data_IF_674636186673
#
_entry.id   IF_674636186673
#
_cell.length_a   1.000
_cell.length_b   1.000
_cell.length_c   1.000
_cell.angle_alpha   90.00
_cell.angle_beta   90.00
_cell.angle_gamma   90.00
#
_symmetry.space_group_name_H-M   'P 1'
#
loop_
_entity.id
_entity.type
_entity.pdbx_description
1 polymer ?
#
# COMPACT_ATOMS: atom_id res chain seq x y z
N UNK A 1 11.37 18.42 -21.17
CA UNK A 1 11.25 17.48 -20.18
C UNK A 1 9.82 17.96 -19.11
N UNK A 2 9.07 16.82 -19.55
CA UNK A 2 7.67 17.40 -18.52
C UNK A 2 8.39 17.94 -17.37
N UNK A 3 7.68 18.97 -17.16
CA UNK A 3 8.54 19.52 -14.87
C UNK A 3 7.51 18.82 -14.32
N UNK A 4 8.15 18.83 -13.23
CA UNK A 4 7.54 17.74 -12.14
C UNK A 4 6.60 18.27 -11.54
N UNK A 5 5.75 17.33 -11.60
CA UNK A 5 4.19 17.41 -11.45
C UNK A 5 4.03 17.16 -9.62
N UNK A 6 3.69 18.29 -8.77
CA UNK A 6 3.45 17.97 -7.61
C UNK A 6 2.47 16.38 -7.10
N UNK A 7 3.13 16.12 -5.94
CA UNK A 7 1.95 14.78 -5.88
C UNK A 7 0.60 15.23 -5.51
N UNK A 8 0.10 16.10 -5.24
CA UNK A 8 -0.83 17.18 -5.28
C UNK A 8 -1.95 17.63 -6.41
N UNK A 9 -0.67 17.83 -7.52
CA UNK A 9 -1.65 17.80 -8.74
C UNK A 9 -1.49 16.24 -9.32
N UNK A 10 -0.93 15.46 -9.34
CA UNK A 10 -0.93 14.46 -9.75
C UNK A 10 -2.31 13.30 -9.24
N UNK A 11 -2.52 14.08 -7.74
CA UNK A 11 -3.77 13.23 -7.18
C UNK A 11 -5.20 13.75 -7.79
N UNK A 12 -5.28 15.45 -7.91
CA UNK A 12 -6.00 16.09 -9.16
C UNK A 12 -6.51 15.47 -10.42
N UNK A 13 -5.51 14.98 -11.34
CA UNK A 13 -5.21 14.59 -12.40
C UNK A 13 -6.34 13.57 -12.02
N UNK A 14 -5.68 12.41 -11.63
CA UNK A 14 -6.12 11.24 -11.37
C UNK A 14 -7.86 11.25 -10.58
N UNK A 15 -7.76 12.31 -10.34
CA UNK A 15 -9.17 12.28 -10.14
C UNK A 15 -10.41 12.09 -10.89
N UNK A 16 -10.11 13.51 -11.32
CA UNK A 16 -10.41 13.65 -12.65
C UNK A 16 -11.24 12.51 -13.45
N UNK A 17 -9.66 11.65 -14.05
CA UNK A 17 -9.74 10.92 -14.70
C UNK A 17 -10.43 9.28 -14.71
N UNK A 18 -10.27 9.66 -13.05
CA UNK A 18 -11.45 8.10 -12.29
C UNK A 18 -12.64 7.45 -12.70
N UNK A 19 -13.61 8.64 -13.40
CA UNK A 19 -15.02 8.46 -13.59
C UNK A 19 -14.82 7.82 -14.96
N UNK A 20 -14.28 8.21 -15.63
CA UNK A 20 -13.95 8.15 -17.37
C UNK A 20 -13.42 7.02 -17.64
N UNK A 21 -12.51 6.35 -16.61
CA UNK A 21 -11.73 4.83 -16.20
C UNK A 21 -12.06 4.35 -15.88
N UNK A 22 -13.33 4.56 -15.22
CA UNK A 22 -14.51 3.26 -14.70
C UNK A 22 -15.38 3.26 -15.80
N UNK A 23 -16.09 4.15 -16.49
CA UNK A 23 -17.09 3.76 -17.35
C UNK A 23 -16.79 3.19 -18.72
N UNK A 24 -15.17 3.60 -19.03
CA UNK A 24 -14.70 3.38 -20.02
C UNK A 24 -14.66 1.85 -20.29
N UNK A 25 -14.63 1.40 -21.66
CA UNK A 25 -14.87 -0.10 -22.25
C UNK A 25 -13.04 -0.41 -22.34
N UNK A 26 -12.84 -1.99 -22.26
CA UNK A 26 -11.10 -2.29 -22.32
C UNK A 26 -10.13 -1.54 -23.38
N UNK A 27 -10.73 -1.23 -24.34
CA UNK A 27 -9.88 -0.52 -25.40
C UNK A 27 -9.33 1.06 -24.78
N UNK A 28 -10.54 1.31 -24.43
CA UNK A 28 -10.57 2.95 -24.23
C UNK A 28 -9.64 3.27 -22.69
N UNK A 29 -9.88 2.21 -21.68
CA UNK A 29 -8.83 2.05 -20.63
C UNK A 29 -7.50 1.67 -20.87
N UNK A 30 -7.23 0.83 -21.95
CA UNK A 30 -5.86 1.24 -22.38
C UNK A 30 -5.52 2.93 -22.57
N UNK A 31 -6.25 3.37 -23.54
CA UNK A 31 -5.53 5.09 -23.80
C UNK A 31 -5.81 5.88 -22.70
N UNK A 32 -6.30 5.73 -21.69
CA UNK A 32 -6.54 6.71 -20.64
C UNK A 32 -5.09 6.16 -20.17
N UNK A 33 -4.89 5.02 -20.13
CA UNK A 33 -3.75 4.43 -19.22
C UNK A 33 -2.36 5.51 -19.40
N UNK A 34 -2.05 5.49 -21.07
CA UNK A 34 -1.14 5.64 -21.86
C UNK A 34 -0.76 7.28 -21.37
N UNK A 35 -1.92 8.14 -21.69
CA UNK A 35 -2.40 9.53 -21.21
C UNK A 35 -2.00 9.95 -19.74
N UNK A 36 -2.36 9.06 -18.79
CA UNK A 36 -2.43 9.27 -17.35
C UNK A 36 -0.57 9.15 -17.30
N UNK A 37 -0.05 8.16 -17.78
CA UNK A 37 1.20 7.73 -17.72
C UNK A 37 2.10 8.84 -18.72
N UNK A 38 1.38 9.02 -19.37
CA UNK A 38 2.54 10.56 -20.07
C UNK A 38 2.68 11.80 -19.43
N UNK A 39 1.67 12.13 -18.99
CA UNK A 39 0.78 13.33 -18.11
C UNK A 39 1.74 13.10 -16.41
N UNK A 40 1.99 11.82 -16.23
CA UNK A 40 2.36 11.85 -14.39
C UNK A 40 3.51 11.10 -14.37
N UNK A 41 4.02 11.04 -15.51
CA UNK A 41 5.73 10.08 -15.68
C UNK A 41 5.45 8.50 -14.74
N UNK A 42 4.35 8.42 -14.96
CA UNK A 42 4.28 7.22 -13.81
C UNK A 42 4.61 5.64 -14.81
N UNK A 43 5.24 5.02 -14.22
CA UNK A 43 5.07 3.46 -14.80
C UNK A 43 3.23 3.07 -15.01
N UNK A 44 2.48 2.05 -16.07
CA UNK A 44 1.27 1.87 -16.31
C UNK A 44 1.14 0.69 -15.30
N UNK A 45 2.01 -0.12 -14.29
CA UNK A 45 1.81 -0.67 -13.00
C UNK A 45 1.16 -0.18 -12.45
N UNK A 46 1.91 1.00 -12.09
CA UNK A 46 1.51 2.42 -11.05
C UNK A 46 0.03 3.06 -10.89
N UNK A 47 0.34 3.18 -12.38
CA UNK A 47 -1.52 4.35 -12.81
C UNK A 47 -2.71 3.05 -12.43
N UNK A 48 -2.09 2.43 -12.73
CA UNK A 48 -3.78 1.32 -12.32
C UNK A 48 -4.22 0.59 -10.71
N UNK A 49 -2.68 0.45 -9.98
CA UNK A 49 -2.65 0.34 -8.83
C UNK A 49 -2.89 1.80 -7.97
N UNK A 50 -3.01 3.04 -8.49
CA UNK A 50 -3.68 4.64 -7.86
C UNK A 50 -4.99 4.24 -8.49
N UNK A 51 -5.21 3.82 -9.69
CA UNK A 51 -6.39 4.26 -10.04
C UNK A 51 -7.58 3.48 -9.03
N UNK A 52 -7.10 1.89 -9.27
CA UNK A 52 -8.14 0.85 -7.98
C UNK A 52 -7.93 1.25 -6.69
N UNK A 53 -6.88 1.97 -6.01
CA UNK A 53 -6.92 2.77 -4.42
C UNK A 53 -7.91 3.51 -4.68
N UNK A 54 -7.84 4.39 -5.46
CA UNK A 54 -8.51 5.80 -4.76
C UNK A 54 -10.66 4.89 -5.43
N UNK A 55 -10.54 4.07 -6.50
CA UNK A 55 -11.51 3.43 -6.58
C UNK A 55 -12.47 2.55 -5.51
N UNK A 56 -11.59 1.95 -4.11
CA UNK A 56 -12.15 1.48 -2.63
C UNK A 56 -11.57 2.39 -1.70
N UNK A 57 -10.84 3.30 -1.59
CA UNK A 57 -11.08 4.41 -0.74
C UNK A 57 -11.55 5.78 -1.13
N UNK A 58 -12.45 6.61 -0.43
CA UNK A 58 -12.74 7.83 -0.90
C UNK A 58 -12.31 9.26 -0.71
N UNK A 59 -12.30 9.95 -1.45
CA UNK A 59 -11.60 11.18 -2.37
C UNK A 59 -10.84 11.83 -0.68
N UNK A 60 -11.34 11.80 0.64
CA UNK A 60 -11.14 12.30 1.50
C UNK A 60 -10.64 11.51 2.61
N UNK A 61 -10.47 9.67 1.92
CA UNK A 61 -10.09 8.84 2.92
C UNK A 61 -9.06 8.60 2.54
N UNK A 62 -7.63 8.34 4.61
CA UNK A 62 -6.79 7.87 3.91
C UNK A 62 -6.58 6.64 4.12
N UNK A 63 -6.05 5.53 3.03
CA UNK A 63 -5.91 4.75 3.33
C UNK A 63 -5.38 4.14 4.40
N UNK A 64 -6.15 3.60 5.71
CA UNK A 64 -5.61 2.76 7.22
C UNK A 64 -4.48 1.71 6.89
N UNK A 65 -3.29 1.93 6.77
CA UNK A 65 -2.46 0.53 6.98
C UNK A 65 -3.42 -0.33 6.92
N UNK A 66 -3.59 -0.93 5.92
CA UNK A 66 -4.31 -2.82 6.04
C UNK A 66 -3.39 -3.77 7.11
N UNK A 67 -4.20 -3.57 8.08
CA UNK A 67 -4.06 -4.36 9.09
C UNK A 67 -4.00 -5.87 8.98
N UNK A 68 -2.69 -5.94 9.04
CA UNK A 68 -1.91 -7.84 8.69
C UNK A 68 -2.49 -8.05 10.19
N UNK A 69 -4.06 -9.59 9.75
CA UNK A 69 -4.62 -10.12 10.46
C UNK A 69 -3.15 -10.92 11.75
N UNK A 70 -3.58 -10.68 12.87
CA UNK A 70 -2.35 -11.17 13.82
C UNK A 70 -2.42 -12.84 14.09
N UNK A 71 -1.52 -13.28 13.68
CA UNK A 71 -1.78 -14.93 13.77
C UNK A 71 -1.63 -15.00 15.16
N UNK A 72 -0.88 -14.36 16.05
CA UNK A 72 -0.60 -14.60 17.41
C UNK A 72 -1.16 -13.49 18.45
N UNK A 73 -2.05 -14.17 19.21
CA UNK A 73 -2.43 -13.20 19.95
C UNK A 73 -1.81 -12.76 21.60
N UNK A 74 -2.45 -12.27 22.62
CA UNK A 74 -1.46 -11.50 23.26
C UNK A 74 -0.72 -12.36 24.29
N UNK A 75 -1.50 -13.76 24.75
CA UNK A 75 -0.89 -14.96 25.55
C UNK A 75 0.59 -15.10 24.75
N UNK A 76 0.14 -15.34 23.70
CA UNK A 76 1.84 -15.23 22.64
C UNK A 76 2.36 -14.45 23.22
N UNK A 77 2.18 -13.60 23.15
CA UNK A 77 3.18 -11.93 23.12
C UNK A 77 3.60 -11.73 24.10
N UNK A 78 2.88 -12.68 25.15
CA UNK A 78 3.24 -12.15 27.05
C UNK A 78 4.17 -13.14 27.37
N UNK A 79 4.07 -14.24 26.53
CA UNK A 79 5.10 -15.45 27.20
C UNK A 79 6.45 -15.27 26.32
N UNK A 80 6.67 -14.62 24.89
CA UNK A 80 7.27 -14.34 24.19
C UNK A 80 8.30 -13.37 24.71
N UNK A 81 7.19 -12.36 25.55
CA UNK A 81 7.96 -11.06 26.37
C UNK A 81 8.71 -11.50 27.43
N UNK A 82 8.25 -11.81 28.16
CA UNK A 82 8.77 -12.61 29.75
C UNK A 82 9.79 -13.56 28.91
N UNK A 83 9.89 -14.48 28.20
CA UNK A 83 11.39 -14.97 27.37
C UNK A 83 12.47 -14.23 26.80
N UNK A 84 12.04 -13.10 26.27
CA UNK A 84 12.61 -11.77 25.94
C UNK A 84 13.24 -11.14 26.98
N UNK A 85 12.91 -10.95 28.06
CA UNK A 85 13.49 -10.13 29.12
C UNK A 85 14.03 -11.38 29.80
N UNK A 86 13.50 -12.44 30.24
CA UNK A 86 14.47 -13.45 30.69
C UNK A 86 16.32 -13.33 30.40
N UNK A 87 16.03 -13.49 28.92
CA UNK A 87 17.07 -13.59 27.99
C UNK A 87 18.23 -12.19 27.59
N UNK A 88 18.04 -10.81 28.34
CA UNK A 88 18.64 -10.32 28.27
C UNK A 88 18.33 -9.12 26.94
N UNK A 89 17.10 -9.41 26.26
CA UNK A 89 16.26 -9.52 25.05
C UNK A 89 17.34 -9.47 24.02
N UNK A 90 17.82 -10.73 23.84
CA UNK A 90 18.61 -11.47 22.42
C UNK A 90 17.71 -11.11 21.33
N UNK A 91 18.44 -11.21 19.94
CA UNK A 91 17.29 -11.30 18.71
C UNK A 91 16.94 -12.43 19.01
N UNK A 92 15.46 -12.47 18.11
CA UNK A 92 14.32 -13.76 17.94
C UNK A 92 15.17 -15.14 17.21
N UNK A 93 16.42 -14.72 16.94
CA UNK A 93 16.81 -16.05 16.56
C UNK A 93 17.78 -17.03 17.21
N UNK A 94 18.20 -16.06 18.31
CA UNK A 94 18.97 -16.65 19.53
C UNK A 94 17.53 -17.39 20.35
N UNK A 95 16.83 -16.45 20.61
CA UNK A 95 15.81 -16.62 21.65
C UNK A 95 15.01 -18.16 21.18
N UNK A 96 14.92 -18.59 20.07
CA UNK A 96 14.61 -19.70 19.16
C UNK A 96 15.54 -20.68 19.83
N UNK A 97 16.42 -20.85 19.76
CA UNK A 97 17.36 -21.86 20.71
C UNK A 97 17.35 -21.86 21.59
N UNK A 98 16.92 -20.89 22.52
CA UNK A 98 17.32 -20.91 23.74
C UNK A 98 15.87 -21.54 24.61
N UNK A 99 14.51 -21.75 23.84
CA UNK A 99 13.66 -21.80 24.18
C UNK A 99 13.49 -24.05 24.33
N UNK A 100 13.38 -24.42 25.41
CA UNK A 100 13.33 -25.81 24.74
C UNK A 100 11.71 -25.96 24.26
N UNK A 101 11.93 -27.02 23.37
CA UNK A 101 11.11 -27.69 22.90
C UNK A 101 10.43 -29.12 23.27
#
# INVERSE_FOLDING_TARGET
>A
MAGKISMGARREVLSAVMERYRSAKRTEKGRILDELCATTGWHRKHAVRALRRRATVGPDEVEAPRERKRRYGATIKDALTALWEASDRVCGKRLKVMIPT
#
